data_IF_726704934258
#
_entry.id   IF_726704934258
#
_cell.length_a   1.000
_cell.length_b   1.000
_cell.length_c   1.000
_cell.angle_alpha   90.00
_cell.angle_beta   90.00
_cell.angle_gamma   90.00
#
_symmetry.space_group_name_H-M   'P 1'
#
loop_
_entity.id
_entity.type
_entity.pdbx_description
1 polymer ?
#
# COMPACT_ATOMS: atom_id res chain seq x y z
N UNK A 1 -63.48 -57.98 31.50
CA UNK A 1 -62.15 -58.54 31.87
C UNK A 1 -62.24 -57.59 30.15
N UNK A 2 -62.60 -57.26 29.60
CA UNK A 2 -62.73 -56.42 28.67
C UNK A 2 -62.13 -54.82 27.94
N UNK A 3 -63.32 -54.12 29.45
CA UNK A 3 -63.15 -52.75 29.39
C UNK A 3 -61.89 -51.87 30.30
N UNK A 4 -61.22 -52.78 30.81
CA UNK A 4 -60.24 -52.49 31.68
C UNK A 4 -58.45 -52.69 30.90
N UNK A 5 -58.48 -53.69 29.97
CA UNK A 5 -57.43 -53.45 28.86
C UNK A 5 -57.70 -52.52 27.83
N UNK A 6 -58.79 -52.09 27.38
CA UNK A 6 -58.65 -50.99 26.79
C UNK A 6 -58.62 -50.01 27.05
N UNK A 7 -58.74 -49.36 28.59
CA UNK A 7 -58.25 -48.42 29.39
C UNK A 7 -57.07 -48.30 29.27
N UNK A 8 -56.15 -49.39 29.71
CA UNK A 8 -55.03 -49.25 29.47
C UNK A 8 -53.99 -49.52 28.05
N UNK A 9 -54.72 -49.56 27.32
CA UNK A 9 -54.16 -49.28 25.74
C UNK A 9 -54.58 -47.99 25.82
N UNK A 10 -55.52 -47.13 26.20
CA UNK A 10 -55.64 -45.73 25.68
C UNK A 10 -54.88 -45.35 26.23
N UNK A 11 -54.85 -45.53 27.66
CA UNK A 11 -53.35 -44.62 28.53
C UNK A 11 -51.98 -44.95 28.09
N UNK A 12 -51.43 -45.99 27.80
CA UNK A 12 -50.65 -46.44 27.23
C UNK A 12 -50.04 -45.60 25.41
N UNK A 13 -50.95 -45.13 24.69
CA UNK A 13 -51.10 -44.51 23.60
C UNK A 13 -50.91 -43.18 24.02
N UNK A 14 -51.96 -42.39 25.20
CA UNK A 14 -51.76 -40.78 25.96
C UNK A 14 -50.13 -40.78 26.34
N UNK A 15 -49.82 -42.19 27.45
CA UNK A 15 -48.04 -41.90 27.73
C UNK A 15 -47.39 -41.61 26.41
N UNK A 16 -47.28 -42.04 25.24
CA UNK A 16 -46.22 -42.04 24.27
C UNK A 16 -46.53 -40.83 23.22
N UNK A 17 -47.58 -40.64 23.33
CA UNK A 17 -47.73 -39.08 22.90
C UNK A 17 -47.32 -37.96 23.33
N UNK A 18 -47.44 -37.81 24.81
CA UNK A 18 -46.72 -37.29 25.44
C UNK A 18 -45.61 -37.36 26.21
N UNK A 19 -44.93 -38.31 25.73
CA UNK A 19 -43.31 -38.47 25.74
C UNK A 19 -42.75 -38.06 24.39
N UNK A 20 -43.78 -38.10 23.23
CA UNK A 20 -42.65 -37.34 22.08
C UNK A 20 -42.90 -36.52 21.91
N UNK A 21 -44.34 -35.59 22.60
CA UNK A 21 -44.43 -33.94 22.64
C UNK A 21 -43.47 -33.87 23.15
N UNK A 22 -42.91 -34.23 24.32
CA UNK A 22 -42.18 -33.80 25.69
C UNK A 22 -40.50 -33.85 24.93
N UNK A 23 -39.91 -34.93 24.00
CA UNK A 23 -39.05 -34.84 23.52
C UNK A 23 -38.79 -33.83 22.59
N UNK A 24 -39.97 -33.63 21.49
CA UNK A 24 -40.14 -32.14 20.32
C UNK A 24 -39.72 -31.05 21.49
N UNK A 25 -40.46 -30.89 22.45
CA UNK A 25 -40.19 -29.53 23.00
C UNK A 25 -39.10 -29.46 23.41
N UNK A 26 -37.96 -30.50 24.02
CA UNK A 26 -36.77 -30.60 24.64
C UNK A 26 -35.99 -30.18 23.28
N UNK A 27 -35.88 -30.98 22.56
CA UNK A 27 -35.13 -30.79 21.20
C UNK A 27 -35.00 -29.22 20.62
N UNK A 28 -36.21 -28.37 20.26
CA UNK A 28 -35.99 -27.34 20.44
C UNK A 28 -36.24 -25.89 21.40
N UNK A 29 -36.01 -26.27 22.23
CA UNK A 29 -35.84 -25.66 23.63
C UNK A 29 -33.94 -25.80 23.55
N UNK A 30 -32.91 -27.10 22.86
CA UNK A 30 -31.93 -27.30 22.68
C UNK A 30 -31.65 -26.75 21.33
N UNK A 31 -32.06 -26.16 20.77
CA UNK A 31 -31.82 -25.77 19.24
C UNK A 31 -32.01 -24.23 19.77
N UNK A 32 -32.77 -23.52 20.36
CA UNK A 32 -33.09 -22.31 20.57
C UNK A 32 -32.14 -21.52 21.69
N UNK A 33 -31.75 -22.49 22.67
CA UNK A 33 -30.42 -22.71 23.37
C UNK A 33 -29.35 -21.98 22.21
N UNK A 34 -29.53 -23.35 21.41
CA UNK A 34 -27.89 -23.01 20.90
C UNK A 34 -27.72 -21.52 20.24
N UNK A 35 -28.85 -21.09 19.73
CA UNK A 35 -28.89 -20.12 18.62
C UNK A 35 -29.00 -18.61 19.75
N UNK A 36 -29.29 -18.94 21.02
CA UNK A 36 -28.93 -17.71 21.66
C UNK A 36 -27.36 -17.66 22.19
N UNK A 37 -27.12 -18.77 22.51
CA UNK A 37 -25.27 -18.72 22.76
C UNK A 37 -24.60 -18.53 21.62
N UNK A 38 -24.97 -18.28 19.95
CA UNK A 38 -24.03 -17.83 19.09
C UNK A 38 -24.24 -16.09 18.88
N UNK A 39 -25.14 -16.18 19.47
CA UNK A 39 -25.93 -14.36 19.54
C UNK A 39 -25.07 -13.71 20.76
N UNK A 40 -24.91 -14.83 21.68
CA UNK A 40 -23.97 -13.90 22.62
C UNK A 40 -22.91 -13.91 22.26
N UNK A 41 -22.16 -14.38 21.78
CA UNK A 41 -20.67 -14.86 21.48
C UNK A 41 -20.63 -14.25 20.30
N UNK A 42 -21.55 -13.44 19.56
CA UNK A 42 -21.69 -12.44 18.06
C UNK A 42 -21.68 -11.30 19.20
N UNK A 43 -22.40 -10.53 19.76
CA UNK A 43 -22.30 -9.80 20.59
C UNK A 43 -21.22 -9.24 21.34
N UNK A 44 -20.53 -10.58 21.94
CA UNK A 44 -19.62 -10.39 22.33
C UNK A 44 -18.28 -9.77 21.91
N UNK A 45 -18.45 -10.45 20.66
CA UNK A 45 -17.51 -9.72 19.63
C UNK A 45 -17.40 -8.51 19.37
N UNK A 46 -18.59 -7.94 19.15
CA UNK A 46 -18.78 -6.65 18.81
C UNK A 46 -18.45 -5.95 19.66
N UNK A 47 -18.48 -5.94 20.74
CA UNK A 47 -18.43 -4.98 22.05
C UNK A 47 -16.63 -4.88 22.14
N UNK A 48 -16.44 -6.22 21.94
CA UNK A 48 -14.56 -6.24 22.34
C UNK A 48 -14.24 -4.97 20.97
N UNK A 49 -14.65 -5.26 19.62
CA UNK A 49 -14.06 -4.45 18.70
C UNK A 49 -14.26 -3.10 19.07
N UNK A 50 -15.88 -2.67 19.21
CA UNK A 50 -16.35 -1.22 19.89
C UNK A 50 -14.85 -0.75 21.11
N UNK A 51 -14.51 -1.86 22.11
CA UNK A 51 -13.89 -1.28 22.85
C UNK A 51 -12.59 -1.32 22.96
N UNK A 52 -11.81 -2.10 21.46
CA UNK A 52 -10.66 -1.90 21.39
C UNK A 52 -10.53 -0.52 20.29
N UNK A 53 -11.45 -0.15 19.63
CA UNK A 53 -11.84 1.36 18.42
C UNK A 53 -11.76 2.37 19.49
N UNK A 54 -12.63 2.20 20.65
CA UNK A 54 -12.60 3.51 21.57
C UNK A 54 -10.90 3.17 22.26
N UNK A 55 -10.42 2.55 22.67
CA UNK A 55 -9.14 2.48 23.18
C UNK A 55 -8.21 3.09 22.44
N UNK A 56 -8.40 2.49 21.21
CA UNK A 56 -7.19 3.66 19.65
C UNK A 56 -7.67 4.44 19.75
N UNK A 57 -9.13 5.29 20.24
CA UNK A 57 -9.43 6.32 19.50
C UNK A 57 -8.75 7.60 21.01
N UNK A 58 -9.07 6.98 22.56
CA UNK A 58 -8.22 7.10 23.66
C UNK A 58 -7.23 7.60 23.58
N UNK A 59 -5.92 6.27 22.78
CA UNK A 59 -4.95 6.99 22.52
C UNK A 59 -4.46 7.96 21.26
N UNK A 60 -5.49 7.89 20.54
CA UNK A 60 -5.35 8.58 19.57
C UNK A 60 -5.40 10.32 19.83
N UNK A 61 -6.69 10.59 20.78
CA UNK A 61 -6.70 11.98 21.46
C UNK A 61 -6.10 12.19 22.67
N UNK A 62 -6.13 10.79 23.54
CA UNK A 62 -5.93 11.17 25.00
C UNK A 62 -3.84 10.87 24.93
N UNK A 63 -3.15 10.52 23.81
CA UNK A 63 -1.93 10.63 23.77
C UNK A 63 -1.57 12.41 23.81
N UNK A 64 -2.68 13.23 23.81
CA UNK A 64 -2.05 14.43 24.38
C UNK A 64 -1.79 15.10 25.25
N UNK A 65 -1.66 14.27 26.10
CA UNK A 65 -1.53 14.47 27.78
C UNK A 65 -0.46 13.64 28.15
N UNK A 66 0.18 12.69 27.72
CA UNK A 66 1.51 11.99 28.13
C UNK A 66 2.82 12.47 27.67
N UNK A 67 4.51 12.34 27.75
CA UNK A 67 5.04 12.96 27.19
C UNK A 67 5.80 12.11 26.33
N UNK A 68 4.97 12.01 25.37
CA UNK A 68 5.17 11.25 24.16
C UNK A 68 6.13 11.95 23.49
N UNK A 69 6.79 10.99 22.68
CA UNK A 69 7.68 11.50 21.44
C UNK A 69 7.16 12.69 20.75
N UNK A 70 7.66 13.76 20.50
CA UNK A 70 7.23 14.68 19.45
C UNK A 70 6.98 13.80 17.86
N UNK A 71 7.73 13.14 17.45
CA UNK A 71 7.80 12.44 16.02
C UNK A 71 6.50 11.58 15.65
N UNK A 72 5.94 11.51 17.01
CA UNK A 72 4.34 10.62 16.74
C UNK A 72 3.57 11.88 16.40
N UNK A 73 3.68 13.00 16.84
CA UNK A 73 2.19 14.39 16.66
C UNK A 73 3.34 14.59 15.00
N UNK A 74 4.59 14.68 14.73
CA UNK A 74 4.63 15.05 13.53
C UNK A 74 4.11 14.24 12.33
N UNK A 75 4.26 12.87 12.89
CA UNK A 75 3.82 11.51 11.82
C UNK A 75 2.11 11.93 11.55
N UNK A 76 1.38 12.26 12.50
CA UNK A 76 0.24 12.21 12.61
C UNK A 76 -0.52 13.64 11.96
N UNK A 77 0.34 14.88 11.66
CA UNK A 77 0.47 16.25 11.24
C UNK A 77 0.13 15.84 9.79
N UNK A 78 1.37 15.24 9.56
CA UNK A 78 1.75 14.57 8.44
C UNK A 78 0.51 13.86 7.75
N UNK A 79 -0.11 13.01 8.21
CA UNK A 79 -0.88 11.98 8.15
C UNK A 79 -2.55 12.87 7.56
N UNK A 80 -2.60 14.24 8.25
CA UNK A 80 -3.72 14.71 8.02
C UNK A 80 -3.67 15.54 7.49
N UNK A 81 -2.41 16.17 6.78
CA UNK A 81 -2.22 16.89 5.62
C UNK A 81 -2.39 16.38 3.84
N UNK A 82 -1.87 14.88 4.40
CA UNK A 82 -2.06 14.15 3.69
C UNK A 82 -3.23 13.74 2.99
N UNK A 83 -4.31 13.25 4.06
CA UNK A 83 -5.81 13.15 3.96
C UNK A 83 -6.57 14.45 3.08
N UNK A 84 -6.35 15.46 4.08
CA UNK A 84 -6.53 17.11 2.93
C UNK A 84 -5.71 17.19 1.71
N UNK A 85 -4.95 16.71 1.30
CA UNK A 85 -4.42 16.70 0.17
C UNK A 85 -5.23 16.05 -0.86
N UNK A 86 -5.32 14.12 -0.14
CA UNK A 86 -6.34 13.98 -1.36
C UNK A 86 -8.07 13.83 -1.60
N UNK A 87 -8.33 14.45 -0.43
CA UNK A 87 -9.68 15.42 -0.47
C UNK A 87 -9.48 16.06 -1.50
N UNK A 88 -8.60 17.19 -1.92
CA UNK A 88 -8.94 18.23 -2.90
C UNK A 88 -8.21 17.95 -4.25
N UNK A 89 -7.01 16.93 -4.28
CA UNK A 89 -6.48 16.62 -5.56
C UNK A 89 -6.63 15.54 -5.91
N UNK A 90 -7.27 14.18 -4.82
CA UNK A 90 -6.93 12.65 -5.64
C UNK A 90 -8.96 12.00 -5.00
N UNK A 91 -10.13 12.88 -4.64
CA UNK A 91 -11.18 12.49 -4.38
C UNK A 91 -11.87 11.30 -4.74
N UNK A 92 -11.56 10.80 -5.47
CA UNK A 92 -12.32 9.20 -6.92
C UNK A 92 -11.12 8.74 -6.96
N UNK A 93 -9.62 8.66 -6.59
CA UNK A 93 -8.52 8.12 -6.97
C UNK A 93 -8.49 6.39 -6.55
N UNK A 94 -8.22 5.31 -7.62
CA UNK A 94 -8.10 4.25 -6.99
C UNK A 94 -7.26 3.83 -5.98
N UNK A 95 -7.64 3.65 -4.88
CA UNK A 95 -5.97 3.39 -3.76
C UNK A 95 -6.62 1.59 -3.32
N UNK A 96 -5.38 1.48 -3.18
CA UNK A 96 -4.82 -0.27 -2.99
C UNK A 96 -3.93 -0.37 -1.57
N UNK A 97 -4.30 -1.50 -1.49
CA UNK A 97 -3.79 -1.46 0.51
C UNK A 97 -2.46 -2.07 -0.08
N UNK A 98 -1.44 -2.67 -1.02
CA UNK A 98 -1.08 -3.22 -1.30
C UNK A 98 0.15 -3.01 -2.58
N UNK A 99 1.45 -2.73 -1.85
CA UNK A 99 2.73 -1.88 -3.38
C UNK A 99 2.49 -3.02 -4.36
N UNK A 100 2.41 -4.46 -4.42
CA UNK A 100 2.55 -5.11 -5.53
C UNK A 100 1.49 -4.80 -6.58
N UNK A 101 -0.12 -4.90 -5.86
CA UNK A 101 -1.34 -4.66 -7.03
C UNK A 101 -1.17 -3.61 -7.28
N UNK A 102 -0.27 -2.02 -6.68
CA UNK A 102 -0.30 -0.88 -7.02
C UNK A 102 0.41 -1.11 -8.70
N UNK A 103 1.67 -1.56 -8.11
CA UNK A 103 2.60 -1.43 -9.23
C UNK A 103 1.84 -2.03 -10.48
N UNK A 104 1.42 -3.09 -10.44
CA UNK A 104 0.58 -3.81 -11.35
C UNK A 104 -0.36 -3.03 -12.05
N UNK A 105 -1.14 -2.49 -11.34
CA UNK A 105 -2.15 -1.69 -11.98
C UNK A 105 -1.60 -0.16 -12.36
N UNK A 106 -0.47 0.41 -12.28
CA UNK A 106 0.51 0.88 -12.75
C UNK A 106 0.87 0.57 -13.97
N UNK A 107 1.20 -0.40 -14.26
CA UNK A 107 2.74 -0.95 -15.61
C UNK A 107 1.75 -0.78 -16.65
N UNK A 108 -0.02 -1.72 -16.12
CA UNK A 108 -0.73 -1.92 -16.63
C UNK A 108 -1.24 -0.62 -17.81
N UNK A 109 -1.13 0.65 -16.94
CA UNK A 109 -1.22 1.94 -17.84
C UNK A 109 -0.04 2.59 -18.96
N UNK A 110 0.94 1.60 -18.92
CA UNK A 110 1.95 1.66 -19.87
C UNK A 110 1.92 0.77 -21.05
N UNK A 111 1.09 -0.34 -21.14
CA UNK A 111 1.13 -1.17 -22.34
C UNK A 111 0.88 -0.74 -23.73
N UNK A 112 0.82 0.44 -23.72
CA UNK A 112 0.67 0.94 -25.40
C UNK A 112 1.88 2.13 -25.62
N UNK A 113 2.90 1.98 -24.75
CA UNK A 113 3.93 3.33 -24.56
C UNK A 113 5.04 2.23 -25.01
N UNK A 114 5.63 2.84 -25.90
CA UNK A 114 7.15 2.10 -26.43
C UNK A 114 8.12 3.41 -25.73
N UNK A 115 8.91 2.76 -24.91
CA UNK A 115 9.93 3.43 -24.25
C UNK A 115 11.04 2.69 -23.23
N UNK A 116 11.37 3.17 -22.15
CA UNK A 116 12.16 2.97 -21.23
C UNK A 116 11.59 2.60 -20.11
N UNK A 117 11.96 1.75 -19.11
CA UNK A 117 11.35 0.86 -17.88
C UNK A 117 12.45 1.22 -16.58
N UNK A 118 12.36 2.25 -16.28
CA UNK A 118 13.24 2.97 -15.47
C UNK A 118 12.93 2.78 -13.66
N UNK A 119 13.77 1.96 -12.70
CA UNK A 119 13.61 2.03 -11.22
C UNK A 119 15.23 2.63 -10.52
N UNK A 120 14.50 3.94 -9.97
CA UNK A 120 15.81 4.89 -8.88
C UNK A 120 15.35 4.33 -7.41
N UNK A 121 16.68 3.88 -6.82
CA UNK A 121 16.74 3.15 -5.66
C UNK A 121 16.14 1.38 -5.93
N UNK A 122 17.13 0.59 -5.58
CA UNK A 122 16.88 -0.71 -5.94
C UNK A 122 17.17 -1.62 -5.14
N UNK A 123 17.98 -1.30 -4.33
CA UNK A 123 18.49 -2.06 -2.58
C UNK A 123 18.39 -3.34 -2.67
N UNK A 124 17.52 -4.11 -1.76
CA UNK A 124 17.73 -5.98 -2.32
C UNK A 124 17.19 -6.06 -3.80
N UNK A 125 16.62 -5.18 -4.36
CA UNK A 125 15.70 -5.81 -5.41
C UNK A 125 14.19 -6.66 -6.02
N UNK A 126 13.70 -5.81 -4.88
CA UNK A 126 12.27 -6.78 -4.48
C UNK A 126 11.42 -6.03 -5.32
N UNK A 127 11.43 -4.89 -5.39
CA UNK A 127 10.40 -3.80 -6.49
C UNK A 127 10.95 -4.17 -8.03
N UNK A 128 11.95 -4.46 -8.15
CA UNK A 128 12.52 -4.31 -9.95
C UNK A 128 12.43 -5.39 -10.28
N UNK A 129 12.68 -6.75 -8.77
CA UNK A 129 12.14 -8.06 -9.69
C UNK A 129 10.48 -8.58 -9.69
N UNK A 130 9.80 -7.19 -8.92
CA UNK A 130 8.57 -7.84 -9.29
C UNK A 130 8.18 -7.31 -10.53
N UNK A 131 8.33 -5.81 -10.36
CA UNK A 131 8.18 -4.97 -12.16
C UNK A 131 8.68 -5.89 -13.47
N UNK A 132 9.88 -6.35 -13.22
CA UNK A 132 10.41 -7.40 -14.46
C UNK A 132 9.93 -8.79 -14.24
N UNK A 133 9.08 -9.13 -13.58
CA UNK A 133 8.18 -10.37 -13.62
C UNK A 133 6.85 -10.11 -13.95
N UNK A 134 6.75 -8.69 -14.17
CA UNK A 134 5.28 -8.81 -15.12
C UNK A 134 5.79 -8.24 -16.18
N UNK A 135 6.39 -7.75 -16.50
CA UNK A 135 7.17 -7.09 -17.75
C UNK A 135 8.41 -8.02 -18.60
N UNK A 136 8.35 -9.42 -18.57
CA UNK A 136 9.08 -10.11 -18.95
C UNK A 136 9.65 -9.91 -20.47
N UNK A 137 9.05 -9.47 -21.17
CA UNK A 137 9.56 -8.82 -22.51
C UNK A 137 10.12 -7.62 -22.15
N UNK A 138 9.75 -6.73 -21.60
CA UNK A 138 10.73 -5.49 -21.60
C UNK A 138 12.36 -5.48 -20.37
N UNK A 139 13.20 -5.03 -20.76
CA UNK A 139 14.54 -4.52 -20.27
C UNK A 139 13.70 -3.29 -19.19
N UNK A 140 14.67 -3.60 -18.09
CA UNK A 140 14.15 -2.73 -17.05
C UNK A 140 15.74 -2.62 -16.35
N UNK A 141 15.99 -0.64 -15.87
CA UNK A 141 17.00 -0.60 -15.90
C UNK A 141 16.91 -0.27 -14.24
N UNK A 142 17.67 -0.58 -13.40
CA UNK A 142 18.05 -0.23 -11.90
C UNK A 142 19.13 0.38 -11.77
N UNK A 143 19.03 1.55 -11.22
CA UNK A 143 20.08 2.50 -10.62
C UNK A 143 20.19 2.65 -9.56
N UNK A 144 20.87 2.33 -8.65
CA UNK A 144 21.19 2.48 -7.35
C UNK A 144 22.79 2.33 -7.11
N UNK A 145 23.29 3.15 -6.34
CA UNK A 145 24.56 3.63 -5.44
C UNK A 145 24.99 2.00 -4.62
N UNK A 146 24.05 1.30 -3.94
CA UNK A 146 24.29 0.19 -3.28
C UNK A 146 24.98 0.73 -1.98
N UNK A 147 25.25 1.84 -1.82
CA UNK A 147 25.96 2.36 -0.83
C UNK A 147 25.01 3.07 0.48
N UNK A 148 23.69 3.17 0.14
CA UNK A 148 22.70 3.47 0.73
C UNK A 148 22.25 5.13 0.36
N UNK A 149 22.03 6.18 1.58
CA UNK A 149 21.51 7.15 1.39
C UNK A 149 22.27 8.00 1.11
N UNK A 150 22.68 9.26 -0.04
CA UNK A 150 23.58 9.91 0.29
C UNK A 150 23.71 11.08 1.20
N UNK A 151 22.82 12.07 1.82
CA UNK A 151 22.97 12.47 2.67
C UNK A 151 22.08 11.98 3.77
N UNK A 152 21.38 12.95 4.97
CA UNK A 152 20.48 12.32 5.97
C UNK A 152 18.86 12.93 5.39
N UNK A 153 18.35 12.29 5.71
CA UNK A 153 16.57 12.61 5.42
C UNK A 153 15.89 12.85 5.89
N UNK A 154 15.53 11.79 7.20
CA UNK A 154 14.72 12.18 8.37
C UNK A 154 15.53 11.79 9.73
N UNK A 155 14.69 12.51 10.82
CA UNK A 155 15.56 11.96 12.44
C UNK A 155 15.55 11.04 12.29
N UNK A 156 15.06 10.01 11.86
CA UNK A 156 15.24 8.34 11.72
C UNK A 156 15.84 7.53 10.79
N UNK A 157 16.54 8.33 9.54
CA UNK A 157 17.09 8.02 8.40
C UNK A 157 18.22 8.70 8.19
N UNK A 158 19.50 8.09 8.44
CA UNK A 158 20.84 9.09 8.42
C UNK A 158 21.41 8.31 6.60
N UNK A 159 22.21 9.27 6.39
CA UNK A 159 23.38 8.89 5.73
C UNK A 159 24.30 7.57 5.54
N UNK A 160 23.93 6.68 4.26
CA UNK A 160 24.43 5.19 4.56
C UNK A 160 23.22 4.30 5.08
N UNK A 161 22.09 4.59 5.65
CA UNK A 161 20.85 3.93 5.57
C UNK A 161 20.18 3.36 4.44
N UNK A 162 19.95 1.81 4.45
CA UNK A 162 20.11 1.33 3.23
C UNK A 162 20.89 1.00 2.43
N UNK A 163 21.94 0.94 2.87
CA UNK A 163 23.82 0.68 2.22
C UNK A 163 23.29 -1.05 2.65
N UNK A 164 24.03 -1.44 1.25
CA UNK A 164 23.89 -2.70 1.32
C UNK A 164 25.66 -3.69 0.93
N UNK A 165 26.31 -2.90 1.13
CA UNK A 165 27.86 -2.69 1.40
C UNK A 165 28.56 -2.44 -0.01
N UNK A 166 27.69 -1.98 -0.85
CA UNK A 166 28.08 -2.37 -2.42
C UNK A 166 27.87 -3.25 -3.49
N UNK A 167 27.12 -4.35 -2.58
CA UNK A 167 26.88 -5.40 -3.15
C UNK A 167 25.61 -5.61 -3.74
N UNK A 168 25.55 -6.58 -5.27
CA UNK A 168 24.57 -6.52 -6.12
C UNK A 168 23.84 -7.00 -5.81
N UNK A 169 22.15 -6.84 -5.53
CA UNK A 169 20.95 -8.32 -5.75
C UNK A 169 20.98 -9.14 -6.47
N UNK A 170 20.82 -10.25 -6.53
CA UNK A 170 19.92 -11.06 -7.33
C UNK A 170 18.82 -10.24 -8.09
N UNK A 171 19.08 -10.15 -9.35
CA UNK A 171 17.96 -10.34 -10.41
C UNK A 171 17.51 -10.94 -11.26
N UNK A 172 16.24 -10.80 -11.82
CA UNK A 172 15.66 -11.25 -13.34
C UNK A 172 16.69 -11.45 -14.18
N UNK A 173 16.02 -11.66 -15.51
CA UNK A 173 17.43 -11.66 -16.31
C UNK A 173 17.71 -10.92 -16.81
N UNK A 174 15.80 -10.04 -17.46
CA UNK A 174 15.39 -8.77 -18.14
C UNK A 174 16.06 -8.06 -17.16
N UNK A 175 16.25 -7.67 -16.29
CA UNK A 175 16.78 -6.75 -15.07
C UNK A 175 18.46 -6.12 -15.57
N UNK A 176 19.07 -5.09 -15.97
CA UNK A 176 20.34 -4.15 -16.11
C UNK A 176 20.36 -3.15 -14.79
N UNK A 177 21.16 -3.62 -13.89
CA UNK A 177 21.73 -2.84 -13.20
C UNK A 177 22.74 -1.85 -13.21
N UNK A 178 22.57 -0.88 -12.84
CA UNK A 178 23.45 0.05 -13.13
C UNK A 178 23.82 1.30 -11.90
N UNK A 179 25.09 0.87 -11.26
CA UNK A 179 25.76 0.82 -9.69
C UNK A 179 26.57 2.27 -10.07
N UNK A 180 26.02 3.07 -9.34
CA UNK A 180 26.78 4.28 -8.89
C UNK A 180 25.54 5.54 -8.20
N UNK A 181 26.22 6.53 -8.06
CA UNK A 181 25.26 8.26 -7.77
C UNK A 181 24.49 8.77 -9.40
N UNK A 182 23.47 9.00 -9.35
CA UNK A 182 22.51 9.08 -10.30
C UNK A 182 23.33 10.32 -11.22
N UNK A 183 23.87 11.27 -10.36
CA UNK A 183 24.56 12.30 -10.67
C UNK A 183 25.83 12.05 -11.48
N UNK A 184 26.38 10.48 -11.54
CA UNK A 184 27.53 10.37 -12.36
C UNK A 184 26.98 9.32 -13.58
N UNK A 185 26.25 8.76 -13.14
CA UNK A 185 25.29 7.59 -14.52
C UNK A 185 24.48 7.65 -15.14
N UNK A 186 23.29 8.75 -14.91
CA UNK A 186 22.15 9.27 -15.86
C UNK A 186 23.00 10.05 -16.82
N UNK A 187 23.70 11.11 -16.78
CA UNK A 187 24.42 11.35 -18.14
C UNK A 187 24.82 10.49 -19.14
N UNK A 188 25.39 9.69 -19.15
CA UNK A 188 26.20 8.55 -20.09
C UNK A 188 25.00 8.18 -20.22
N UNK A 189 23.70 7.92 -19.58
CA UNK A 189 23.16 6.32 -19.84
C UNK A 189 21.92 7.13 -20.79
N UNK A 190 21.68 8.59 -20.43
CA UNK A 190 20.48 8.86 -21.22
C UNK A 190 21.14 9.68 -22.27
N UNK A 191 22.63 9.50 -22.98
CA UNK A 191 23.19 9.75 -24.12
C UNK A 191 23.13 8.67 -25.16
N UNK A 192 23.25 7.20 -24.09
CA UNK A 192 23.12 5.95 -24.63
C UNK A 192 21.65 5.40 -25.11
N UNK A 193 20.77 6.04 -24.12
CA UNK A 193 19.42 6.13 -24.41
C UNK A 193 18.57 7.24 -24.70
N UNK A 194 18.63 7.64 -25.89
CA UNK A 194 17.84 8.73 -25.93
C UNK A 194 15.84 8.66 -26.47
N UNK A 195 15.61 7.28 -26.07
CA UNK A 195 14.01 6.38 -25.94
C UNK A 195 13.41 7.68 -24.77
N UNK A 196 11.98 7.53 -25.22
CA UNK A 196 11.15 8.34 -24.11
C UNK A 196 11.15 7.36 -23.18
N UNK A 197 10.91 7.92 -21.70
CA UNK A 197 10.57 6.93 -20.54
C UNK A 197 8.93 6.66 -20.66
N UNK A 198 8.72 5.09 -20.80
CA UNK A 198 7.49 4.63 -20.58
C UNK A 198 7.01 4.71 -19.16
N UNK A 199 7.73 4.46 -17.96
CA UNK A 199 7.60 4.16 -17.06
C UNK A 199 8.55 4.73 -15.89
N UNK A 200 8.81 5.10 -14.60
CA UNK A 200 9.93 5.37 -13.94
C UNK A 200 9.23 5.42 -12.73
N UNK A 201 10.05 4.23 -11.46
CA UNK A 201 9.84 4.28 -10.54
C UNK A 201 10.77 5.26 -9.32
N UNK A 202 10.32 6.10 -8.49
CA UNK A 202 11.42 6.89 -7.86
C UNK A 202 10.98 6.06 -6.56
N UNK A 203 11.89 5.70 -5.86
CA UNK A 203 12.38 4.87 -4.65
C UNK A 203 13.40 5.26 -3.95
N UNK A 204 13.63 6.55 -4.27
CA UNK A 204 15.12 7.25 -3.89
C UNK A 204 14.89 8.32 -2.52
N UNK A 205 13.91 8.68 -1.84
CA UNK A 205 13.51 9.24 -0.68
C UNK A 205 13.83 10.53 -0.60
N UNK A 206 14.79 11.10 -1.24
CA UNK A 206 15.69 12.41 -1.19
C UNK A 206 14.81 13.16 -2.19
N UNK A 207 14.52 14.41 -1.79
CA UNK A 207 14.12 15.77 -2.85
C UNK A 207 15.63 15.66 -3.83
N UNK A 208 17.31 15.91 -3.32
CA UNK A 208 18.35 16.18 -3.90
C UNK A 208 18.33 15.06 -5.02
N UNK A 209 18.13 13.56 -4.64
CA UNK A 209 18.18 12.16 -5.66
C UNK A 209 16.94 12.60 -6.41
N UNK A 210 15.56 12.52 -6.31
CA UNK A 210 14.76 12.96 -7.42
C UNK A 210 15.28 13.95 -8.27
N UNK A 211 15.46 14.72 -7.49
CA UNK A 211 15.87 16.35 -8.71
C UNK A 211 16.59 16.10 -9.87
N UNK A 212 18.07 15.45 -9.20
CA UNK A 212 18.67 14.72 -9.83
C UNK A 212 18.25 13.86 -11.00
N UNK A 213 17.36 12.98 -10.37
CA UNK A 213 16.86 12.55 -11.69
C UNK A 213 16.01 12.54 -12.59
N UNK A 214 15.00 14.24 -12.32
CA UNK A 214 14.49 14.56 -13.28
C UNK A 214 15.18 15.64 -13.95
N UNK A 215 16.05 16.44 -13.50
CA UNK A 215 17.49 17.16 -14.33
C UNK A 215 17.68 16.44 -15.39
N UNK A 216 17.73 15.40 -15.50
CA UNK A 216 18.46 14.60 -16.48
C UNK A 216 17.76 13.82 -17.37
N UNK A 217 16.67 13.34 -17.14
CA UNK A 217 15.14 12.70 -17.63
C UNK A 217 13.98 13.77 -18.84
N UNK A 218 13.96 14.81 -18.08
CA UNK A 218 13.35 15.62 -18.24
C UNK A 218 12.97 15.89 -19.93
N UNK A 219 13.73 15.58 -20.59
CA UNK A 219 13.23 15.85 -22.44
C UNK A 219 13.21 14.44 -22.79
N UNK A 220 13.23 13.06 -21.65
CA UNK A 220 12.82 12.29 -21.92
C UNK A 220 11.09 11.64 -21.29
N UNK A 221 10.78 12.24 -20.74
CA UNK A 221 9.33 12.52 -19.85
C UNK A 221 8.42 13.37 -20.54
N UNK A 222 8.02 12.27 -21.47
CA UNK A 222 6.90 13.22 -22.50
C UNK A 222 5.38 12.73 -22.01
N UNK A 223 4.61 12.89 -23.26
CA UNK A 223 3.32 12.40 -22.74
C UNK A 223 3.19 11.16 -23.23
N UNK A 224 2.13 10.48 -21.92
CA UNK A 224 1.90 8.98 -21.71
C UNK A 224 3.12 8.41 -20.58
N UNK A 225 4.30 9.38 -20.89
CA UNK A 225 5.34 8.62 -19.31
C UNK A 225 4.33 8.47 -17.99
N UNK A 226 5.09 7.36 -17.26
CA UNK A 226 3.71 7.18 -16.02
C UNK A 226 5.11 7.21 -15.23
N UNK A 227 4.89 7.59 -14.11
CA UNK A 227 6.21 8.03 -12.59
C UNK A 227 4.81 7.34 -11.92
N UNK A 228 5.85 6.51 -11.20
CA UNK A 228 5.31 5.96 -10.03
C UNK A 228 6.10 6.38 -8.69
N UNK A 229 6.14 6.88 -7.41
CA UNK A 229 6.39 7.84 -6.23
C UNK A 229 6.49 6.58 -5.65
N UNK A 230 7.67 6.09 -4.78
CA UNK A 230 7.11 5.31 -3.04
C UNK A 230 7.25 6.21 -1.86
N UNK A 231 7.47 7.46 -2.10
CA UNK A 231 7.61 8.20 -0.97
C UNK A 231 6.83 9.75 -1.48
N UNK A 232 5.94 9.83 -1.91
CA UNK A 232 4.96 10.93 -2.15
C UNK A 232 4.49 11.50 -0.95
N UNK A 233 3.79 10.89 0.04
CA UNK A 233 3.27 11.74 0.64
C UNK A 233 3.59 11.28 2.26
N UNK A 234 2.64 11.49 3.52
CA UNK A 234 2.81 10.88 4.70
C UNK A 234 3.62 10.64 5.42
N UNK A 235 4.47 11.42 5.52
CA UNK A 235 5.62 11.69 6.48
C UNK A 235 5.84 13.27 6.51
N UNK A 236 6.30 13.42 7.86
CA UNK A 236 6.85 14.82 7.92
C UNK A 236 7.46 15.69 6.90
N UNK A 237 7.46 16.86 6.74
CA UNK A 237 8.04 17.49 5.46
C UNK A 237 7.77 16.96 3.80
N UNK A 238 6.72 15.91 3.64
CA UNK A 238 6.72 15.30 2.57
C UNK A 238 6.76 16.15 1.29
N UNK A 239 5.51 16.93 1.16
CA UNK A 239 5.65 18.85 0.37
C UNK A 239 7.00 19.24 0.28
N UNK A 240 8.28 18.65 1.02
CA UNK A 240 9.43 18.84 0.58
C UNK A 240 10.45 18.25 0.22
N UNK A 241 10.03 16.68 -0.25
CA UNK A 241 10.61 15.46 -0.51
C UNK A 241 10.43 15.01 -2.81
N UNK A 242 10.23 13.92 -2.75
CA UNK A 242 9.92 13.53 -4.22
C UNK A 242 8.38 14.37 -4.91
N UNK A 243 7.62 14.88 -4.02
CA UNK A 243 6.57 16.13 -4.28
C UNK A 243 7.26 17.04 -4.99
N UNK A 244 8.27 17.93 -4.14
CA UNK A 244 8.44 19.03 -4.85
C UNK A 244 9.10 18.70 -6.02
N UNK A 245 9.82 17.98 -5.58
CA UNK A 245 11.05 18.15 -7.26
C UNK A 245 10.07 17.72 -8.42
N UNK A 246 8.94 16.56 -8.62
CA UNK A 246 7.84 16.46 -9.45
C UNK A 246 7.43 17.99 -9.60
N UNK A 247 6.90 18.61 -8.56
CA UNK A 247 6.09 19.93 -9.05
C UNK A 247 6.84 20.70 -9.89
N UNK A 248 8.48 20.95 -9.39
CA UNK A 248 9.16 21.90 -9.98
C UNK A 248 9.19 21.37 -11.38
N UNK A 249 9.68 19.60 -11.67
CA UNK A 249 9.15 18.94 -12.82
C UNK A 249 8.56 19.94 -14.15
N UNK A 250 7.27 19.69 -13.72
CA UNK A 250 5.82 19.85 -13.39
C UNK A 250 5.99 21.71 -14.15
N UNK A 251 6.23 22.60 -13.17
CA UNK A 251 6.52 24.02 -13.44
C UNK A 251 7.64 24.07 -14.81
N UNK A 252 8.66 23.61 -14.61
CA UNK A 252 9.70 23.52 -15.21
C UNK A 252 9.23 23.70 -17.11
N UNK A 253 8.52 22.22 -17.20
CA UNK A 253 8.07 22.00 -18.74
C UNK A 253 6.93 22.18 -18.91
N UNK A 254 6.17 23.19 -18.32
CA UNK A 254 4.69 23.23 -18.06
C UNK A 254 3.91 21.87 -18.53
N UNK A 255 4.26 20.57 -17.95
CA UNK A 255 3.37 19.70 -17.68
C UNK A 255 2.18 19.43 -17.25
N UNK A 256 1.38 18.79 -18.05
CA UNK A 256 -0.15 18.56 -17.67
C UNK A 256 0.01 16.95 -16.86
N UNK A 257 -0.20 16.66 -15.96
CA UNK A 257 -0.41 15.39 -15.67
C UNK A 257 -2.07 14.46 -15.05
N UNK A 258 -2.11 13.42 -14.64
CA UNK A 258 -3.49 12.83 -14.15
C UNK A 258 -2.80 12.05 -12.98
N UNK A 259 -3.43 12.05 -11.61
CA UNK A 259 -3.03 10.68 -11.12
C UNK A 259 -3.99 9.92 -11.19
N UNK A 260 -2.83 8.43 -11.46
CA UNK A 260 -3.53 7.56 -11.63
C UNK A 260 -4.33 6.52 -10.45
N UNK A 261 -3.34 6.51 -9.50
CA UNK A 261 -3.28 5.66 -8.62
C UNK A 261 -2.94 6.34 -7.25
N UNK A 262 -2.87 5.35 -6.02
CA UNK A 262 -2.35 5.69 -4.38
C UNK A 262 -2.53 4.55 -3.87
N UNK A 263 -1.74 4.49 -3.00
CA UNK A 263 -1.60 2.99 -1.87
C UNK A 263 -2.56 4.27 -0.59
N UNK A 264 -2.73 3.25 0.04
CA UNK A 264 -3.35 3.95 1.64
C UNK A 264 -1.66 4.52 2.63
N UNK A 265 -0.46 3.75 1.93
CA UNK A 265 0.78 4.45 2.40
C UNK A 265 0.95 5.63 2.29
N UNK A 266 2.05 5.73 1.00
CA UNK A 266 3.10 6.70 0.40
C UNK A 266 3.09 6.83 -0.79
N UNK A 267 2.87 5.48 -1.58
CA UNK A 267 2.89 5.42 -2.89
C UNK A 267 1.77 6.38 -4.02
N UNK A 268 2.43 7.07 -4.69
CA UNK A 268 1.27 7.80 -5.95
C UNK A 268 1.51 7.26 -6.81
N UNK A 269 1.17 7.13 -8.39
CA UNK A 269 1.34 7.53 -9.62
C UNK A 269 0.69 8.33 -10.26
N UNK A 270 1.39 9.11 -10.82
CA UNK A 270 0.98 10.19 -12.46
C UNK A 270 1.36 9.60 -13.34
N UNK A 271 0.61 9.90 -14.19
CA UNK A 271 0.86 10.05 -15.78
C UNK A 271 0.40 11.20 -16.72
N UNK A 272 2.02 11.77 -17.15
CA UNK A 272 1.88 13.04 -18.34
C UNK A 272 1.20 12.88 -19.44
N UNK A 273 0.48 13.92 -19.53
CA UNK A 273 -0.58 14.64 -20.58
C UNK A 273 -0.03 15.18 -21.69
#
# INVERSE_FOLDING_TARGET
>A
MDTTENELQTLRKEINALRNENIALYNELVKQNKILFEQVISIGKELANQQNNLYQAIVFFGGAVTHDNLNKYLNRLAGMQTAEFIVDNMPKLKSFGNRNDYLRYVLDQTENFVGQYLEFGVYEGDSINFIASILPDKIIYGFDSFEGLPEDWRYDLQKGDFGVSGKLPKVNANVRLIKGWFNETLPEFVKAHPEPCAFIHVDCDLYSSTKTIFDNLKNQIVSGTVIAFDEYFNYPDWQEGEYKAFMELVAEKNFEFEYLARTDIAQVAVKIK
#
